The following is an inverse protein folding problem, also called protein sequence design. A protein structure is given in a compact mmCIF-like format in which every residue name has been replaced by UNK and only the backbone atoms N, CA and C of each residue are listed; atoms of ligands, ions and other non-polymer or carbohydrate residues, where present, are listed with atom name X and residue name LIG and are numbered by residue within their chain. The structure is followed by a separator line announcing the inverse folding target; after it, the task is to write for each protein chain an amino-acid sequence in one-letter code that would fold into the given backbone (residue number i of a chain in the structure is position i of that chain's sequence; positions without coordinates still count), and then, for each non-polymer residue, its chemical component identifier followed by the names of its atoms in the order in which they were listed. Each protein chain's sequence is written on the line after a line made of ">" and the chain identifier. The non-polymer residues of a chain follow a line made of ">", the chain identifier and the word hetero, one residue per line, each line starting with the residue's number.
data_IF_645797926688
#
_entry.id   IF_645797926688
#
_cell.length_a   1.000
_cell.length_b   1.000
_cell.length_c   1.000
_cell.angle_alpha   90.00
_cell.angle_beta   90.00
_cell.angle_gamma   90.00
#
_symmetry.space_group_name_H-M   'P 1'
#
loop_
_entity.id
_entity.type
_entity.pdbx_description
1 polymer ?
#
# COMPACT_ATOMS: atom_id res chain seq x y z
N UNK A 1 14.57 0.44 38.87
CA UNK A 1 14.74 0.82 37.76
C UNK A 1 14.84 -0.49 37.05
N UNK A 2 13.67 -0.76 36.18
CA UNK A 2 13.90 -1.56 35.18
C UNK A 2 13.84 -1.40 34.01
N UNK A 3 15.02 -1.82 33.34
CA UNK A 3 15.51 -1.58 32.14
C UNK A 3 14.49 -2.65 30.95
N UNK A 4 13.31 -1.38 30.36
CA UNK A 4 12.54 -2.13 29.08
C UNK A 4 13.56 -2.17 28.01
N UNK A 5 14.14 -3.79 27.98
CA UNK A 5 14.56 -3.88 26.75
C UNK A 5 13.96 -3.60 25.52
N UNK A 6 13.75 -2.60 24.57
CA UNK A 6 13.00 -2.61 23.76
C UNK A 6 13.53 -4.02 22.90
N UNK A 7 12.73 -5.05 22.55
CA UNK A 7 12.88 -6.55 21.96
C UNK A 7 12.62 -6.21 20.31
N UNK A 8 13.84 -5.59 19.62
CA UNK A 8 13.84 -5.48 18.39
C UNK A 8 13.34 -6.83 17.58
N UNK A 9 11.59 -6.35 17.40
CA UNK A 9 11.32 -7.26 16.60
C UNK A 9 11.05 -7.21 14.94
N UNK A 10 11.87 -8.44 14.76
CA UNK A 10 12.55 -8.49 13.32
C UNK A 10 11.40 -9.82 12.75
N UNK A 11 10.42 -9.22 11.80
CA UNK A 11 9.40 -10.32 11.14
C UNK A 11 10.77 -10.67 9.87
N UNK A 12 10.84 -11.99 9.82
CA UNK A 12 11.81 -12.31 8.51
C UNK A 12 10.59 -12.76 7.61
N UNK A 13 9.24 -13.36 8.26
CA UNK A 13 8.31 -13.98 7.20
C UNK A 13 6.69 -12.94 6.94
N UNK A 14 6.65 -12.77 5.82
CA UNK A 14 5.39 -12.81 5.37
C UNK A 14 3.87 -13.97 5.59
N UNK A 15 2.99 -13.68 5.99
CA UNK A 15 2.26 -15.19 5.98
C UNK A 15 2.20 -15.90 4.86
N UNK A 16 1.49 -15.43 3.51
CA UNK A 16 1.53 -16.18 2.18
C UNK A 16 1.99 -15.59 1.53
N UNK A 17 2.51 -14.09 1.17
CA UNK A 17 3.48 -13.92 0.56
C UNK A 17 4.69 -14.27 0.67
N UNK A 18 5.63 -14.27 -0.77
CA UNK A 18 7.13 -13.88 -0.78
C UNK A 18 7.65 -12.77 0.03
N UNK A 19 9.03 -13.05 0.62
CA UNK A 19 9.51 -11.30 1.18
C UNK A 19 9.52 -10.77 0.71
N UNK A 20 9.37 -9.58 0.61
CA UNK A 20 9.47 -7.82 -0.11
C UNK A 20 10.98 -7.87 -0.79
N UNK A 21 10.89 -7.93 -1.90
CA UNK A 21 12.24 -7.54 -2.60
C UNK A 21 12.94 -6.81 -3.67
N UNK A 22 11.78 -6.26 -3.94
CA UNK A 22 11.83 -5.20 -5.02
C UNK A 22 10.61 -4.36 -5.13
N UNK A 23 10.72 -3.13 -6.07
CA UNK A 23 9.04 -2.15 -6.06
C UNK A 23 8.75 -2.88 -7.48
N UNK A 24 7.37 -2.61 -8.01
CA UNK A 24 6.67 -2.73 -9.13
C UNK A 24 6.77 -1.35 -9.70
N UNK A 25 6.77 -1.57 -11.01
CA UNK A 25 6.22 -0.64 -11.81
C UNK A 25 4.51 -0.83 -12.05
N UNK A 26 3.68 0.17 -12.00
CA UNK A 26 2.35 -0.17 -12.37
C UNK A 26 1.67 -0.87 -14.15
N UNK A 27 3.09 -0.81 -15.11
CA UNK A 27 2.94 -1.91 -15.70
C UNK A 27 3.13 -3.26 -15.46
N UNK A 28 3.57 -3.50 -14.37
CA UNK A 28 3.87 -5.22 -13.86
C UNK A 28 2.70 -5.48 -13.07
N UNK A 29 1.74 -4.98 -12.49
CA UNK A 29 0.85 -5.27 -11.59
C UNK A 29 -0.33 -5.64 -12.52
N UNK A 30 -0.87 -6.70 -12.43
CA UNK A 30 -1.64 -7.16 -13.21
C UNK A 30 -3.26 -7.07 -12.50
N UNK A 31 -4.26 -6.71 -13.55
CA UNK A 31 -5.81 -6.55 -12.86
C UNK A 31 -6.49 -8.17 -11.98
N UNK A 32 -6.94 -8.14 -10.95
CA UNK A 32 -7.11 -9.27 -10.20
C UNK A 32 -5.74 -9.96 -9.68
N UNK A 33 -4.61 -9.82 -9.10
CA UNK A 33 -3.38 -10.09 -8.69
C UNK A 33 -3.63 -9.78 -7.22
N UNK A 34 -3.32 -10.58 -6.43
CA UNK A 34 -3.64 -10.58 -5.15
C UNK A 34 -2.35 -10.54 -4.65
N UNK A 35 -2.26 -9.59 -3.57
CA UNK A 35 -1.36 -8.71 -2.53
C UNK A 35 -1.67 -9.27 -1.31
N UNK A 36 -0.42 -9.17 0.00
CA UNK A 36 -0.88 -9.49 1.01
C UNK A 36 -0.38 -7.75 1.86
N UNK A 37 -0.69 -7.16 2.71
CA UNK A 37 -0.87 -6.50 3.58
C UNK A 37 -0.02 -6.75 5.69
N UNK A 38 0.99 -6.69 5.43
CA UNK A 38 1.12 -7.16 6.85
C UNK A 38 1.54 -5.61 8.13
N UNK A 39 0.85 -5.52 9.02
CA UNK A 39 1.35 -4.70 9.99
C UNK A 39 1.56 -5.09 11.24
N UNK A 40 2.55 -4.70 11.87
CA UNK A 40 3.15 -4.99 13.09
C UNK A 40 2.21 -5.65 14.27
N UNK A 41 1.23 -4.08 14.27
CA UNK A 41 0.01 -4.65 15.36
C UNK A 41 -1.09 -4.98 14.99
N UNK A 42 -1.16 -5.11 13.84
CA UNK A 42 -3.07 -5.17 13.42
C UNK A 42 -2.94 -6.26 12.56
N UNK A 43 -2.08 -7.17 11.81
CA UNK A 43 -2.34 -8.10 11.32
C UNK A 43 -2.82 -8.17 10.00
N UNK A 44 -2.93 -9.24 9.14
CA UNK A 44 -2.80 -9.53 7.82
C UNK A 44 -4.54 -9.23 6.85
N UNK A 45 -3.69 -8.44 5.96
CA UNK A 45 -4.70 -8.34 5.13
C UNK A 45 -4.22 -8.96 3.55
N UNK A 46 -5.75 -9.30 3.37
CA UNK A 46 -5.41 -9.42 1.48
C UNK A 46 -6.14 -8.87 0.59
N UNK A 47 -5.51 -8.05 -0.32
CA UNK A 47 -5.69 -7.19 -1.04
C UNK A 47 -6.20 -7.74 -2.58
N UNK A 48 -6.77 -7.01 -3.42
CA UNK A 48 -6.92 -7.61 -4.74
C UNK A 48 -7.18 -6.53 -5.24
N UNK A 49 -6.12 -6.69 -6.72
CA UNK A 49 -5.85 -5.11 -7.74
C UNK A 49 -6.94 -5.24 -8.27
N UNK A 50 -7.68 -4.36 -8.63
CA UNK A 50 -8.92 -3.61 -9.46
C UNK A 50 -8.49 -2.63 -10.98
N UNK A 51 -7.03 -2.86 -10.57
CA UNK A 51 -6.61 -1.56 -11.75
C UNK A 51 -6.41 -0.11 -10.99
N UNK A 52 -5.97 0.76 -11.88
CA UNK A 52 -5.84 2.12 -11.36
C UNK A 52 -7.49 3.57 -11.81
N UNK A 53 -7.07 4.10 -10.93
CA UNK A 53 -7.67 5.33 -11.68
C UNK A 53 -6.86 6.67 -11.48
N UNK A 54 -6.92 7.54 -12.69
CA UNK A 54 -6.21 8.43 -12.78
C UNK A 54 -7.21 9.83 -12.92
N UNK A 55 -6.38 10.94 -12.08
CA UNK A 55 -7.14 12.09 -11.74
C UNK A 55 -6.53 13.44 -11.67
N UNK A 56 -7.30 14.39 -12.52
CA UNK A 56 -6.74 15.55 -12.25
C UNK A 56 -6.56 16.19 -10.74
N UNK A 57 -5.37 16.48 -10.43
CA UNK A 57 -5.10 16.74 -9.14
C UNK A 57 -6.33 17.77 -8.78
N UNK A 58 -6.94 17.51 -7.51
CA UNK A 58 -7.90 18.68 -6.79
C UNK A 58 -7.09 19.10 -5.30
N UNK A 59 -6.80 20.17 -5.38
CA UNK A 59 -6.15 20.70 -3.89
C UNK A 59 -7.85 20.78 -3.28
N UNK A 60 -7.20 20.70 -2.04
CA UNK A 60 -8.37 21.02 -0.84
C UNK A 60 -8.52 22.46 -0.67
N UNK A 61 -9.90 22.57 -0.77
CA UNK A 61 -10.43 24.07 -0.71
C UNK A 61 -9.85 25.14 -0.03
N UNK A 62 -9.85 26.38 -0.25
CA UNK A 62 -8.96 27.18 0.33
C UNK A 62 -7.44 27.88 -0.49
N UNK A 63 -7.69 26.75 -1.27
CA UNK A 63 -5.81 26.45 -2.24
C UNK A 63 -6.25 27.35 -3.24
N UNK A 64 -5.28 28.50 -4.16
CA UNK A 64 -5.01 28.75 -5.25
C UNK A 64 -5.17 27.47 -6.09
N UNK A 65 -5.58 27.67 -7.21
CA UNK A 65 -5.31 27.25 -8.35
C UNK A 65 -4.04 26.62 -8.95
N UNK A 66 -3.00 25.47 -9.08
CA UNK A 66 -2.33 25.20 -9.90
C UNK A 66 -2.52 25.25 -10.98
N UNK A 67 -1.72 25.81 -12.12
CA UNK A 67 -1.59 25.44 -13.25
C UNK A 67 -1.75 23.75 -13.59
N UNK A 68 -1.71 23.03 -14.45
CA UNK A 68 -1.96 21.73 -14.51
C UNK A 68 -0.66 21.31 -15.03
N UNK A 69 0.16 20.63 -14.09
CA UNK A 69 1.45 20.30 -14.48
C UNK A 69 1.54 18.65 -14.82
N UNK A 70 0.88 17.55 -14.03
CA UNK A 70 0.29 16.04 -14.09
C UNK A 70 -0.81 15.42 -13.54
N UNK A 71 -0.73 14.28 -14.16
CA UNK A 71 -1.95 13.60 -13.44
C UNK A 71 -1.78 12.51 -12.30
N UNK A 72 -2.69 12.67 -11.45
CA UNK A 72 -2.51 11.77 -10.08
C UNK A 72 -3.02 10.54 -10.54
N UNK A 73 -2.16 9.46 -10.28
CA UNK A 73 -2.29 8.10 -11.00
C UNK A 73 -2.18 7.36 -9.05
N UNK A 74 -3.28 5.92 -8.90
CA UNK A 74 -3.83 5.87 -8.10
C UNK A 74 -4.16 4.02 -8.27
N UNK A 75 -3.08 3.21 -7.84
CA UNK A 75 -3.65 2.48 -7.52
C UNK A 75 -5.07 1.63 -6.87
N UNK A 76 -5.89 1.30 -7.26
CA UNK A 76 -7.08 0.88 -6.66
C UNK A 76 -7.55 -0.48 -6.04
N UNK A 77 -7.78 -0.94 -4.45
CA UNK A 77 -7.66 -2.35 -4.21
C UNK A 77 -9.22 -2.54 -3.64
N UNK A 78 -9.52 -3.68 -4.00
CA UNK A 78 -10.51 -4.47 -2.73
C UNK A 78 -9.59 -4.91 -1.83
N UNK A 79 -9.98 -4.86 -0.47
CA UNK A 79 -9.52 -5.21 1.03
C UNK A 79 -10.41 -6.53 1.10
N UNK A 80 -9.37 -7.51 1.91
CA UNK A 80 -10.42 -9.02 2.58
C UNK A 80 -9.81 -8.83 4.02
N UNK A 81 -10.56 -9.90 4.40
CA UNK A 81 -9.77 -9.72 6.09
C UNK A 81 -10.86 -8.72 7.06
N UNK A 82 -9.89 -8.84 8.41
CA UNK A 82 -10.13 -7.83 9.52
C UNK A 82 -10.21 -6.91 9.27
N UNK A 83 -10.76 -5.79 8.34
CA UNK A 83 -10.35 -4.40 7.74
C UNK A 83 -11.00 -3.30 8.45
N UNK A 84 -11.35 -3.48 10.29
CA UNK A 84 -12.06 -2.66 11.06
C UNK A 84 -10.99 -1.22 10.89
N UNK A 85 -11.69 -0.02 11.32
CA UNK A 85 -11.24 1.13 10.79
C UNK A 85 -9.93 1.21 12.12
N UNK A 86 -10.09 0.61 13.11
CA UNK A 86 -8.74 1.12 14.25
C UNK A 86 -7.74 -0.34 13.53
N UNK A 87 -7.99 -1.49 13.43
CA UNK A 87 -6.92 -2.08 12.46
C UNK A 87 -6.21 -1.61 10.76
N UNK A 88 -6.85 -0.96 10.49
CA UNK A 88 -6.35 -0.13 8.71
C UNK A 88 -5.70 1.08 9.88
N UNK A 89 -5.95 1.89 10.76
CA UNK A 89 -4.78 2.85 10.94
C UNK A 89 -3.77 2.35 11.47
N UNK A 90 -3.90 1.22 12.02
CA UNK A 90 -2.07 0.55 12.21
C UNK A 90 -1.63 0.09 11.30
N UNK A 91 -1.98 -0.02 9.76
CA UNK A 91 -1.36 -0.62 8.79
C UNK A 91 -1.09 0.36 7.90
N UNK A 92 -1.27 1.74 8.07
CA UNK A 92 -0.86 2.86 7.18
C UNK A 92 0.84 2.56 7.09
N UNK A 93 1.48 2.71 5.95
CA UNK A 93 2.88 2.61 5.40
C UNK A 93 3.35 1.42 5.24
N UNK A 94 2.69 -0.12 5.79
CA UNK A 94 2.81 -0.93 5.32
C UNK A 94 2.79 -1.69 3.72
N UNK A 95 3.80 -2.01 2.98
CA UNK A 95 3.73 -2.41 1.87
C UNK A 95 2.43 -3.25 1.18
N UNK A 96 1.81 -2.72 0.38
CA UNK A 96 1.57 -3.80 -0.71
C UNK A 96 2.33 -5.06 -1.29
N UNK A 97 2.35 -6.00 -0.77
CA UNK A 97 3.39 -7.59 -1.36
C UNK A 97 2.57 -8.28 -2.40
N UNK A 98 2.86 -8.57 -3.70
CA UNK A 98 2.47 -9.37 -4.08
C UNK A 98 2.81 -10.57 -4.25
N UNK A 99 2.24 -11.70 -4.23
CA UNK A 99 2.08 -12.88 -2.73
C UNK A 99 3.12 -13.66 -3.65
N UNK A 100 2.96 -13.72 -5.23
CA UNK A 100 3.76 -14.95 -6.22
C UNK A 100 5.65 -14.44 -6.38
N UNK A 101 5.57 -13.06 -6.66
CA UNK A 101 6.57 -12.30 -6.76
C UNK A 101 7.32 -11.83 -5.66
N UNK A 102 7.03 -11.42 -4.51
CA UNK A 102 7.40 -10.44 -3.27
C UNK A 102 7.83 -9.27 -3.98
N UNK A 103 7.19 -8.92 -5.07
CA UNK A 103 7.44 -7.02 -5.58
C UNK A 103 6.04 -6.51 -5.23
N UNK A 104 6.70 -5.24 -4.65
CA UNK A 104 5.80 -4.37 -3.44
C UNK A 104 5.02 -3.05 -4.83
N UNK A 105 3.77 -3.43 -4.84
CA UNK A 105 2.96 -2.47 -6.08
C UNK A 105 2.39 -1.18 -4.94
N UNK A 106 2.75 -0.87 -3.58
CA UNK A 106 2.92 0.43 -3.27
C UNK A 106 2.96 0.30 -1.97
N UNK A 107 2.07 1.55 -1.11
CA UNK A 107 2.23 0.89 0.53
C UNK A 107 0.70 1.63 0.69
N UNK A 108 0.31 1.04 1.76
CA UNK A 108 -1.06 1.11 2.35
C UNK A 108 -1.47 2.53 2.82
N UNK A 109 -2.23 3.29 2.58
CA UNK A 109 -2.52 4.31 3.16
C UNK A 109 -4.09 4.85 3.62
N UNK A 110 -4.98 4.75 3.22
CA UNK A 110 -6.12 4.86 3.09
C UNK A 110 -7.43 3.67 2.88
N UNK A 111 -8.30 3.43 3.32
CA UNK A 111 -9.74 2.33 3.03
C UNK A 111 -10.64 3.18 3.42
N UNK A 112 -11.75 2.97 3.06
CA UNK A 112 -13.12 3.02 3.24
C UNK A 112 -13.79 1.23 3.57
N UNK A 113 -12.80 0.91 4.39
CA UNK A 113 -13.60 -1.08 4.24
C UNK A 113 -13.70 -1.54 3.36
N UNK A 114 -13.58 -1.10 2.47
CA UNK A 114 -14.43 -1.67 1.32
C UNK A 114 -12.42 -1.85 0.10
N UNK A 115 -12.76 -0.89 -0.56
CA UNK A 115 -11.56 -0.25 -0.99
C UNK A 115 -10.29 0.26 -0.54
N UNK A 116 -8.83 0.28 -0.75
CA UNK A 116 -7.99 0.94 -0.61
C UNK A 116 -7.19 1.29 -1.56
N UNK A 117 -6.53 3.20 -1.24
CA UNK A 117 -5.94 3.42 -2.58
C UNK A 117 -4.53 3.75 -2.20
N UNK A 118 -3.56 3.49 -2.93
CA UNK A 118 -2.64 3.85 -2.94
C UNK A 118 -1.61 4.36 -4.07
N UNK A 119 -0.46 5.03 -4.16
CA UNK A 119 -0.08 5.86 -4.69
C UNK A 119 1.01 4.48 -5.62
N UNK A 120 1.15 5.07 -6.99
CA UNK A 120 1.95 4.60 -7.67
C UNK A 120 3.41 4.36 -7.56
N UNK A 121 4.38 3.37 -7.75
CA UNK A 121 5.66 3.84 -7.08
C UNK A 121 6.18 3.50 -8.68
N UNK A 122 5.72 4.48 -9.79
CA UNK A 122 6.71 4.31 -11.20
C UNK A 122 7.87 5.06 -11.28
N UNK A 123 7.47 6.85 -10.90
CA UNK A 123 8.57 7.78 -10.36
C UNK A 123 9.55 7.10 -9.69
N UNK A 124 9.51 6.66 -8.26
CA UNK A 124 10.59 6.02 -7.20
C UNK A 124 11.26 5.11 -7.86
N UNK A 125 10.31 3.90 -8.73
CA UNK A 125 11.47 2.57 -9.71
C UNK A 125 12.44 3.87 -10.59
N UNK A 126 11.83 4.63 -11.20
CA UNK A 126 12.56 5.07 -12.22
C UNK A 126 13.49 6.49 -11.47
N UNK A 127 14.20 6.63 -10.39
CA UNK A 127 14.91 7.46 -9.70
C UNK A 127 16.02 6.67 -9.21
N UNK A 128 15.47 5.12 -8.62
CA UNK A 128 16.30 4.21 -7.84
C UNK A 128 16.17 4.61 -6.65
#
# INVERSE_FOLDING_TARGET
>A
MEEILSASFTNSYYFQAEPPSHLLEMSQISQGSWSEVEGMSSGLFSIMNIGTQTMQPKRPAGHPEIEFEEWDTRSVNFLFGNVNRAISDGVCGAPIVDIESGGVSGFFHLSDGVFAYSAVLDDLVAEG
#
